data_IF_971127271809
#
_entry.id   IF_971127271809
#
_cell.length_a   1.000
_cell.length_b   1.000
_cell.length_c   1.000
_cell.angle_alpha   90.00
_cell.angle_beta   90.00
_cell.angle_gamma   90.00
#
_symmetry.space_group_name_H-M   'P 1'
#
loop_
_entity.id
_entity.type
_entity.pdbx_description
1 polymer ?
#
# COMPACT_ATOMS: atom_id res chain seq x y z
N UNK A 1 9.07 31.41 -37.11
CA UNK A 1 8.97 30.39 -35.99
C UNK A 1 9.80 29.72 -35.55
N UNK A 2 10.71 30.50 -34.80
CA UNK A 2 12.31 29.83 -34.69
C UNK A 2 12.06 28.72 -33.61
N UNK A 3 11.73 27.77 -33.68
CA UNK A 3 11.39 26.69 -32.50
C UNK A 3 12.89 26.34 -31.21
N UNK A 4 12.83 26.53 -29.98
CA UNK A 4 13.95 26.46 -29.46
C UNK A 4 14.62 25.21 -29.57
N UNK A 5 15.90 24.91 -30.05
CA UNK A 5 16.59 23.93 -30.01
C UNK A 5 16.14 23.09 -28.81
N UNK A 6 16.07 21.83 -28.45
CA UNK A 6 15.77 21.01 -27.28
C UNK A 6 17.31 21.34 -26.96
N UNK A 7 17.23 21.52 -24.82
CA UNK A 7 18.26 21.45 -24.49
C UNK A 7 19.02 19.94 -24.02
N UNK A 8 18.50 19.21 -24.47
CA UNK A 8 18.75 17.20 -23.31
C UNK A 8 18.52 16.98 -25.16
N UNK A 9 19.73 15.81 -24.67
CA UNK A 9 19.89 14.50 -25.80
C UNK A 9 18.97 13.11 -25.04
N UNK A 10 18.33 12.44 -26.21
CA UNK A 10 18.37 11.30 -26.01
C UNK A 10 19.29 10.19 -26.15
N UNK A 11 19.80 9.49 -25.04
CA UNK A 11 20.64 8.49 -25.30
C UNK A 11 20.26 7.27 -25.57
N UNK A 12 19.05 6.57 -25.13
CA UNK A 12 18.54 5.54 -25.82
C UNK A 12 16.59 5.98 -25.48
N UNK A 13 15.65 4.65 -25.96
CA UNK A 13 14.26 5.13 -25.79
C UNK A 13 14.12 4.68 -24.40
N UNK A 14 13.82 5.77 -23.66
CA UNK A 14 13.13 5.48 -22.34
C UNK A 14 11.20 5.13 -22.34
N UNK A 15 11.34 5.22 -21.06
CA UNK A 15 9.91 5.19 -20.92
C UNK A 15 9.47 6.57 -19.98
N UNK A 16 8.46 6.66 -19.83
CA UNK A 16 7.45 7.90 -19.06
C UNK A 16 7.14 7.63 -17.89
N UNK A 17 7.98 7.16 -17.10
CA UNK A 17 7.24 6.51 -15.63
C UNK A 17 7.37 7.49 -14.60
N UNK A 18 7.54 9.08 -14.88
CA UNK A 18 7.89 9.70 -13.27
C UNK A 18 6.32 9.91 -12.52
N UNK A 19 6.49 9.86 -11.52
CA UNK A 19 5.83 10.35 -10.19
C UNK A 19 5.53 12.03 -10.31
N UNK A 20 4.12 12.37 -10.28
CA UNK A 20 3.92 13.31 -10.37
C UNK A 20 4.12 14.45 -9.22
N UNK A 21 3.86 15.55 -9.30
CA UNK A 21 4.32 16.28 -7.88
C UNK A 21 2.97 15.77 -6.93
N UNK A 22 2.14 16.11 -8.08
CA UNK A 22 0.43 15.65 -7.16
C UNK A 22 0.75 14.99 -6.22
N UNK A 23 0.91 13.23 -6.50
CA UNK A 23 1.44 12.19 -6.41
C UNK A 23 2.51 11.46 -4.97
N UNK A 24 3.37 12.77 -5.68
CA UNK A 24 5.02 12.98 -4.36
C UNK A 24 3.90 13.67 -3.10
N UNK A 25 3.10 14.67 -3.49
CA UNK A 25 2.84 15.59 -2.02
C UNK A 25 1.49 14.75 -1.31
N UNK A 26 0.46 13.57 -1.96
CA UNK A 26 -0.16 13.23 -1.38
C UNK A 26 0.60 11.62 -0.90
N UNK A 27 1.69 11.48 -1.26
CA UNK A 27 2.15 10.22 -0.94
C UNK A 27 3.35 10.88 0.52
N UNK A 28 3.65 12.16 0.68
CA UNK A 28 4.42 12.54 1.80
C UNK A 28 3.47 12.44 3.05
N UNK A 29 2.19 13.07 2.69
CA UNK A 29 1.34 13.52 3.78
C UNK A 29 0.87 11.72 4.12
N UNK A 30 0.44 10.77 2.85
CA UNK A 30 0.36 9.41 3.77
C UNK A 30 1.67 8.84 4.40
N UNK A 31 3.09 9.28 3.99
CA UNK A 31 4.06 8.38 5.13
C UNK A 31 3.66 9.09 6.05
N UNK A 32 3.49 10.41 6.28
CA UNK A 32 3.61 10.58 7.90
C UNK A 32 2.57 10.44 8.62
N UNK A 33 1.68 9.13 8.28
CA UNK A 33 0.43 8.90 9.31
C UNK A 33 0.46 7.21 8.63
N UNK A 34 1.11 6.65 8.20
CA UNK A 34 1.40 5.25 7.83
C UNK A 34 1.29 4.60 9.47
N UNK A 35 1.92 4.44 9.89
CA UNK A 35 1.63 3.98 11.45
C UNK A 35 0.55 4.00 12.15
N UNK A 36 -0.27 4.89 12.07
CA UNK A 36 -1.57 5.04 12.44
C UNK A 36 -2.89 4.66 12.07
N UNK A 37 -2.26 5.05 10.84
CA UNK A 37 -2.83 3.94 9.58
C UNK A 37 -2.85 2.21 9.93
N UNK A 38 -1.62 1.65 9.78
CA UNK A 38 -1.69 0.18 10.32
C UNK A 38 -1.99 -0.19 11.26
N UNK A 39 -1.48 0.46 12.48
CA UNK A 39 -2.38 0.66 13.69
C UNK A 39 -3.80 0.47 13.62
N UNK A 40 -4.46 1.24 13.29
CA UNK A 40 -5.99 0.93 13.06
C UNK A 40 -6.35 0.24 12.13
N UNK A 41 -5.45 -0.73 11.18
CA UNK A 41 -6.10 -1.90 10.73
C UNK A 41 -5.46 -2.93 11.20
N UNK A 42 -4.66 -2.89 12.14
CA UNK A 42 -4.57 -3.96 13.07
C UNK A 42 -5.52 -3.76 14.25
N UNK A 43 -6.27 -3.24 14.49
CA UNK A 43 -7.65 -3.05 15.47
C UNK A 43 -8.48 -3.47 14.81
N UNK A 44 -8.69 -3.20 13.35
CA UNK A 44 -9.65 -3.94 12.84
C UNK A 44 -9.84 -5.40 12.69
N UNK A 45 -8.40 -5.50 12.24
CA UNK A 45 -8.11 -7.13 12.30
C UNK A 45 -8.60 -7.93 13.32
N UNK A 46 -7.34 -7.56 14.42
CA UNK A 46 -7.82 -8.37 15.55
C UNK A 46 -9.55 -8.62 15.98
N UNK A 47 -10.22 -7.18 16.06
CA UNK A 47 -11.45 -7.27 16.20
C UNK A 47 -12.68 -8.20 14.96
N UNK A 48 -12.12 -8.16 13.76
CA UNK A 48 -12.78 -9.49 12.92
C UNK A 48 -12.08 -10.80 13.33
N UNK A 49 -11.21 -11.26 13.93
CA UNK A 49 -10.42 -12.57 14.20
C UNK A 49 -11.54 -12.39 15.41
N UNK A 50 -11.57 -11.68 16.15
CA UNK A 50 -12.77 -12.20 17.46
C UNK A 50 -13.93 -12.95 17.56
N UNK A 51 -14.39 -11.76 16.27
CA UNK A 51 -15.94 -12.00 16.12
C UNK A 51 -16.39 -13.33 15.23
N UNK A 52 -15.36 -13.72 14.24
CA UNK A 52 -15.29 -14.61 13.27
C UNK A 52 -15.24 -15.79 13.30
N UNK A 53 -13.89 -16.05 14.84
CA UNK A 53 -13.69 -17.56 15.08
C UNK A 53 -14.90 -18.46 15.21
N UNK A 54 -15.69 -18.62 15.63
CA UNK A 54 -16.63 -19.32 15.80
C UNK A 54 -17.50 -19.43 14.39
N UNK A 55 -17.34 -18.60 13.16
CA UNK A 55 -18.04 -18.73 11.80
C UNK A 55 -17.90 -19.65 11.01
N UNK A 56 -18.05 -20.12 10.06
CA UNK A 56 -17.63 -21.14 8.83
C UNK A 56 -17.06 -20.90 8.32
N UNK A 57 -16.24 -19.51 8.74
CA UNK A 57 -15.14 -18.90 7.36
C UNK A 57 -13.58 -19.43 8.67
N UNK A 58 -12.70 -19.51 7.13
CA UNK A 58 -11.81 -19.76 7.61
C UNK A 58 -10.27 -18.48 7.05
N UNK A 59 -9.86 -18.23 8.47
CA UNK A 59 -8.93 -17.19 8.50
C UNK A 59 -7.91 -17.35 8.00
N UNK A 60 -6.65 -16.57 7.09
CA UNK A 60 -5.43 -16.88 7.09
C UNK A 60 -4.63 -16.83 8.21
N UNK A 61 -3.81 -17.77 8.38
CA UNK A 61 -2.81 -17.96 9.65
C UNK A 61 -2.41 -16.41 9.93
N UNK A 62 -1.77 -16.50 11.10
CA UNK A 62 -0.97 -15.59 11.39
C UNK A 62 0.72 -15.80 10.80
N UNK A 63 1.70 -15.27 10.26
CA UNK A 63 2.89 -16.12 10.46
C UNK A 63 3.67 -15.90 12.11
N UNK A 64 4.13 -16.64 12.25
CA UNK A 64 4.73 -16.80 13.54
C UNK A 64 6.48 -15.99 13.95
N UNK A 65 6.66 -15.88 12.60
CA UNK A 65 7.98 -15.00 12.84
C UNK A 65 7.49 -13.41 13.32
N UNK A 66 8.45 -12.61 14.21
CA UNK A 66 8.50 -11.26 14.21
C UNK A 66 8.28 -10.77 12.89
N UNK A 67 7.33 -9.81 12.85
CA UNK A 67 6.46 -9.03 11.76
C UNK A 67 5.80 -7.92 11.84
N UNK A 68 5.53 -6.67 11.32
CA UNK A 68 4.58 -5.73 10.50
C UNK A 68 4.07 -6.48 9.68
N UNK A 69 2.62 -6.56 10.22
CA UNK A 69 1.78 -6.67 9.32
C UNK A 69 0.91 -5.42 8.55
N UNK A 70 0.96 -5.30 7.32
CA UNK A 70 0.34 -4.10 6.92
C UNK A 70 -1.45 -3.58 7.14
N UNK A 71 -1.91 -5.29 7.18
CA UNK A 71 -2.86 -5.14 7.12
C UNK A 71 -4.07 -4.53 5.95
N UNK A 72 -2.97 -5.01 4.89
CA UNK A 72 -3.65 -4.67 3.39
C UNK A 72 -5.37 -5.03 2.97
N UNK A 73 -5.60 -6.44 3.54
CA UNK A 73 -6.67 -7.40 3.25
C UNK A 73 -6.60 -8.48 4.41
N UNK A 74 -7.77 -8.35 4.78
CA UNK A 74 -8.15 -9.43 5.48
C UNK A 74 -9.07 -10.77 4.81
N UNK A 75 -8.43 -11.47 4.73
CA UNK A 75 -9.08 -13.14 3.87
C UNK A 75 -9.04 -13.92 4.41
N UNK A 76 -10.24 -14.35 4.19
CA UNK A 76 -11.72 -15.50 4.26
C UNK A 76 -11.75 -16.25 3.22
N UNK A 77 -11.96 -17.56 3.38
CA UNK A 77 -12.72 -18.55 2.46
C UNK A 77 -13.69 -19.05 3.36
N UNK A 78 -14.64 -19.14 2.57
CA UNK A 78 -15.47 -20.15 3.09
C UNK A 78 -15.28 -22.11 2.88
N UNK A 79 -16.25 -22.72 3.33
CA UNK A 79 -15.98 -23.99 3.73
C UNK A 79 -16.62 -24.30 1.84
#
# INVERSE_FOLDING_TARGET
MQGRKPQAEVVEPGFKYNLSDIHAAIAVVQLSRVEQLNQRRAELTARYRELLKNSPLQMLSVPSYSHLHANHLFMVRGR
#
